data_IF_169357572741
#
_entry.id   IF_169357572741
#
_cell.length_a   1.000
_cell.length_b   1.000
_cell.length_c   1.000
_cell.angle_alpha   90.00
_cell.angle_beta   90.00
_cell.angle_gamma   90.00
#
_symmetry.space_group_name_H-M   'P 1'
#
loop_
_entity.id
_entity.type
_entity.pdbx_description
1 polymer ?
#
# COMPACT_ATOMS: atom_id res chain seq x y z
N UNK A 1 -8.87 12.14 24.78
CA UNK A 1 -8.80 12.09 23.60
C UNK A 1 -10.70 12.34 23.18
N UNK A 2 -10.88 13.24 22.16
CA UNK A 2 -12.81 13.43 21.96
C UNK A 2 -12.77 11.83 21.80
N UNK A 3 -14.61 11.85 21.89
CA UNK A 3 -15.12 10.74 21.47
C UNK A 3 -15.13 10.98 19.91
N UNK A 4 -14.70 10.15 19.36
CA UNK A 4 -14.42 9.33 18.06
C UNK A 4 -15.96 8.77 17.91
N UNK A 5 -17.07 9.07 17.11
CA UNK A 5 -18.31 8.21 17.15
C UNK A 5 -17.55 7.16 16.29
N UNK A 6 -18.29 5.30 17.05
CA UNK A 6 -18.33 4.76 16.90
C UNK A 6 -18.68 4.18 15.42
N UNK A 7 -19.12 5.04 15.44
CA UNK A 7 -20.25 4.66 13.88
C UNK A 7 -19.00 5.38 12.86
N UNK A 8 -18.84 3.64 11.90
CA UNK A 8 -17.77 3.77 10.20
C UNK A 8 -18.05 4.54 9.24
N UNK A 9 -19.84 4.63 8.89
CA UNK A 9 -19.78 5.33 8.13
C UNK A 9 -19.76 6.79 8.34
N UNK A 10 -20.18 7.17 9.45
CA UNK A 10 -19.80 8.92 9.96
C UNK A 10 -18.64 9.03 9.31
N UNK A 11 -17.44 8.03 10.10
CA UNK A 11 -16.18 8.48 10.31
C UNK A 11 -15.81 8.30 8.87
N UNK A 12 -16.28 7.82 7.87
CA UNK A 12 -15.80 7.57 6.51
C UNK A 12 -16.29 8.68 5.85
N UNK A 13 -17.74 9.51 5.87
CA UNK A 13 -17.86 10.67 5.39
C UNK A 13 -17.00 11.99 6.08
N UNK A 14 -16.80 11.67 7.33
CA UNK A 14 -15.71 12.75 7.57
C UNK A 14 -14.83 12.58 7.16
N UNK A 15 -14.07 11.60 6.99
CA UNK A 15 -12.59 11.56 6.11
C UNK A 15 -12.39 12.10 4.73
N UNK A 16 -13.35 12.07 3.76
CA UNK A 16 -13.71 12.96 2.73
C UNK A 16 -13.25 14.11 2.74
N UNK A 17 -12.04 14.19 1.20
CA UNK A 17 -11.49 16.09 1.20
C UNK A 17 -12.70 16.52 -0.10
N UNK A 18 -13.24 17.56 0.12
CA UNK A 18 -13.88 18.27 -0.94
C UNK A 18 -14.25 17.81 -1.92
N UNK A 19 -13.65 17.80 -2.46
CA UNK A 19 -12.98 16.95 -4.15
C UNK A 19 -14.21 15.85 -4.04
N UNK A 20 -13.56 14.57 -2.86
CA UNK A 20 -14.35 13.31 -3.21
C UNK A 20 -16.02 13.29 -3.05
N UNK A 21 -15.96 14.08 -1.82
CA UNK A 21 -17.57 14.89 -1.65
C UNK A 21 -18.08 15.07 -3.15
N UNK A 22 -17.81 15.82 -3.83
CA UNK A 22 -18.18 16.11 -4.89
C UNK A 22 -18.61 15.19 -5.82
N UNK A 23 -17.25 14.62 -6.08
CA UNK A 23 -17.10 13.13 -7.55
C UNK A 23 -18.51 12.37 -6.59
N UNK A 24 -18.80 11.97 -5.15
CA UNK A 24 -19.51 10.71 -5.09
C UNK A 24 -20.72 11.35 -5.29
N UNK A 25 -21.41 12.80 -5.04
CA UNK A 25 -22.49 12.96 -5.56
C UNK A 25 -22.60 12.85 -7.26
N UNK A 26 -21.86 13.70 -7.87
CA UNK A 26 -21.96 13.22 -9.04
C UNK A 26 -22.12 12.16 -9.75
N UNK A 27 -21.26 11.32 -9.14
CA UNK A 27 -21.39 9.39 -9.06
C UNK A 27 -22.94 8.99 -9.13
N UNK A 28 -23.09 8.88 -7.77
CA UNK A 28 -24.89 8.92 -7.52
C UNK A 28 -25.31 9.07 -8.71
N UNK A 29 -25.76 10.57 -8.76
CA UNK A 29 -26.24 10.76 -9.93
C UNK A 29 -26.61 9.95 -11.20
N UNK A 30 -25.08 10.02 -11.77
CA UNK A 30 -24.99 9.84 -12.86
C UNK A 30 -25.24 8.35 -12.98
N UNK A 31 -25.33 7.25 -12.12
CA UNK A 31 -25.86 6.12 -11.90
C UNK A 31 -27.08 5.32 -11.89
N UNK A 32 -27.83 6.29 -11.55
CA UNK A 32 -28.89 6.35 -10.60
C UNK A 32 -30.23 6.46 -11.05
N UNK A 33 -31.19 5.91 -10.79
CA UNK A 33 -33.29 6.71 -10.74
C UNK A 33 -33.31 7.02 -9.52
N UNK A 34 -34.99 7.15 -9.29
CA UNK A 34 -35.21 8.02 -8.54
C UNK A 34 -34.97 8.00 -7.07
N UNK A 35 -34.67 6.53 -6.37
CA UNK A 35 -34.27 5.78 -4.99
C UNK A 35 -33.31 6.35 -4.60
N UNK A 36 -32.29 7.26 -5.31
CA UNK A 36 -31.14 7.52 -5.24
C UNK A 36 -31.34 9.08 -4.38
N UNK A 37 -32.34 9.54 -4.38
CA UNK A 37 -32.30 10.80 -3.86
C UNK A 37 -32.28 10.30 -1.98
N UNK A 38 -32.67 9.66 -1.64
CA UNK A 38 -32.71 9.42 -0.16
C UNK A 38 -31.06 8.87 0.42
N UNK A 39 -29.83 8.34 -0.43
CA UNK A 39 -28.90 8.37 -0.23
C UNK A 39 -27.87 9.47 -0.49
N UNK A 40 -28.17 10.72 -1.31
CA UNK A 40 -27.88 12.16 -1.28
C UNK A 40 -28.05 12.41 -0.20
N UNK A 41 -29.77 12.66 0.22
CA UNK A 41 -30.43 12.95 1.41
C UNK A 41 -29.33 12.41 2.91
N UNK A 42 -29.12 11.40 2.87
CA UNK A 42 -28.53 10.50 4.23
C UNK A 42 -26.95 11.06 3.95
N UNK A 43 -26.09 11.33 3.10
CA UNK A 43 -25.14 11.99 3.09
C UNK A 43 -24.60 13.71 3.40
N UNK A 44 -26.06 13.85 2.91
CA UNK A 44 -25.43 15.40 3.39
C UNK A 44 -25.88 15.66 4.58
N UNK A 45 -26.76 14.94 5.12
CA UNK A 45 -27.10 14.72 6.63
C UNK A 45 -26.03 14.69 7.37
N UNK A 46 -25.88 13.53 7.21
CA UNK A 46 -24.02 13.00 7.61
C UNK A 46 -22.67 14.11 7.85
N UNK A 47 -23.02 14.79 6.82
CA UNK A 47 -21.64 15.56 6.66
C UNK A 47 -21.95 16.87 7.14
N UNK A 48 -23.00 17.16 7.18
CA UNK A 48 -23.33 18.36 8.20
C UNK A 48 -23.23 18.62 9.57
N UNK A 49 -23.52 16.76 10.39
CA UNK A 49 -23.84 16.60 11.49
C UNK A 49 -21.97 17.31 12.15
N UNK A 50 -21.75 17.19 13.17
CA UNK A 50 -20.27 17.61 13.73
C UNK A 50 -19.99 16.44 14.48
N UNK A 51 -21.38 15.93 15.25
CA UNK A 51 -20.83 14.43 15.86
C UNK A 51 -22.16 13.43 15.61
N UNK A 52 -21.74 12.54 15.39
CA UNK A 52 -23.00 11.40 14.68
C UNK A 52 -23.88 10.71 16.11
N UNK A 53 -25.23 11.40 15.86
CA UNK A 53 -26.52 11.10 16.86
C UNK A 53 -27.27 10.43 15.89
N UNK A 54 -28.34 9.46 16.14
CA UNK A 54 -29.08 8.84 15.23
C UNK A 54 -30.26 9.48 15.25
N UNK A 55 -30.74 9.80 16.74
CA UNK A 55 -32.21 10.59 16.81
C UNK A 55 -32.15 11.76 16.40
N UNK A 56 -31.18 12.72 16.04
CA UNK A 56 -30.88 13.84 15.57
C UNK A 56 -31.24 14.15 13.85
N UNK A 57 -30.05 12.68 13.62
CA UNK A 57 -30.42 12.50 12.20
C UNK A 57 -31.43 11.94 11.68
N UNK A 58 -32.56 11.41 12.26
CA UNK A 58 -33.63 10.86 11.65
C UNK A 58 -34.77 11.90 12.14
N UNK A 59 -34.59 12.74 13.34
CA UNK A 59 -35.80 14.09 13.27
C UNK A 59 -35.57 15.30 12.59
N UNK A 60 -34.56 14.91 11.96
CA UNK A 60 -34.11 16.34 11.01
C UNK A 60 -34.22 16.10 9.55
N UNK A 61 -34.73 14.54 9.03
CA UNK A 61 -34.96 13.81 7.91
C UNK A 61 -36.40 13.23 7.90
N UNK A 62 -37.76 13.28 7.77
CA UNK A 62 -38.61 12.68 7.71
C UNK A 62 -38.65 11.71 6.41
N UNK A 63 -37.84 12.00 5.54
CA UNK A 63 -38.00 10.58 4.51
C UNK A 63 -37.20 9.72 4.91
N UNK A 64 -36.09 10.34 6.10
CA UNK A 64 -35.68 8.13 6.34
C UNK A 64 -36.70 7.68 7.47
N UNK A 65 -36.92 6.62 7.61
CA UNK A 65 -37.42 6.11 8.20
C UNK A 65 -36.43 5.15 9.18
N UNK A 66 -36.60 5.23 10.75
CA UNK A 66 -36.02 4.29 11.22
C UNK A 66 -35.48 2.78 10.95
N UNK A 67 -36.83 1.53 10.48
CA UNK A 67 -36.41 0.47 9.87
C UNK A 67 -35.50 0.54 8.30
N UNK A 68 -35.79 1.58 7.33
CA UNK A 68 -34.66 1.71 6.64
C UNK A 68 -33.40 2.10 6.74
N UNK A 69 -33.12 2.78 8.25
CA UNK A 69 -31.85 3.45 8.22
C UNK A 69 -30.32 2.52 7.86
N UNK A 70 -30.59 1.31 8.41
CA UNK A 70 -29.68 0.26 8.51
C UNK A 70 -29.29 -0.24 7.31
N UNK A 71 -30.08 -0.68 6.00
CA UNK A 71 -29.82 -0.84 5.07
C UNK A 71 -29.51 0.79 3.85
N UNK A 72 -30.23 2.11 4.55
CA UNK A 72 -29.62 2.80 3.73
C UNK A 72 -28.05 3.49 3.97
N UNK A 73 -27.46 3.49 5.16
CA UNK A 73 -26.00 3.25 6.01
C UNK A 73 -25.45 2.60 5.06
N UNK A 74 -25.74 1.32 5.06
CA UNK A 74 -24.84 -0.06 3.95
C UNK A 74 -24.88 0.05 2.54
N UNK A 75 -25.32 0.77 2.17
CA UNK A 75 -25.81 1.17 0.66
C UNK A 75 -25.20 2.32 0.47
N UNK A 76 -25.21 3.29 1.14
CA UNK A 76 -24.53 4.57 1.03
C UNK A 76 -23.12 4.28 1.24
N UNK A 77 -22.74 3.70 2.41
CA UNK A 77 -21.22 3.04 2.41
C UNK A 77 -20.71 2.45 1.24
N UNK A 78 -21.49 1.40 0.53
CA UNK A 78 -21.06 0.49 -0.74
C UNK A 78 -21.16 1.84 -1.99
N UNK A 79 -21.68 2.55 -2.12
CA UNK A 79 -21.59 3.40 -2.83
C UNK A 79 -20.71 4.96 -2.65
N UNK A 80 -20.10 4.86 -1.38
CA UNK A 80 -18.78 5.87 -0.98
C UNK A 80 -17.70 5.79 -1.69
N UNK A 81 -17.49 4.28 -1.11
CA UNK A 81 -16.62 3.19 -1.98
C UNK A 81 -16.18 2.55 -2.91
N UNK A 82 -17.51 2.54 -3.85
CA UNK A 82 -17.58 2.37 -5.62
C UNK A 82 -17.02 3.62 -6.10
N UNK A 83 -17.65 4.71 -5.91
CA UNK A 83 -17.07 6.24 -6.26
C UNK A 83 -15.51 6.33 -6.00
N UNK A 84 -14.90 6.71 -4.49
CA UNK A 84 -13.67 6.56 -4.15
C UNK A 84 -13.03 5.79 -5.33
N UNK A 85 -13.17 3.90 -5.07
CA UNK A 85 -12.54 3.02 -6.14
C UNK A 85 -12.12 3.42 -7.61
N UNK A 86 -13.24 4.39 -7.82
CA UNK A 86 -13.15 5.17 -9.80
C UNK A 86 -12.18 6.24 -9.37
N UNK A 87 -12.25 7.30 -8.88
CA UNK A 87 -11.34 8.14 -8.38
C UNK A 87 -9.36 7.74 -8.29
N UNK A 88 -9.70 7.20 -7.25
CA UNK A 88 -8.36 6.52 -7.36
C UNK A 88 -7.78 5.70 -8.26
N UNK A 89 -8.41 5.39 -9.11
CA UNK A 89 -7.86 4.07 -9.63
C UNK A 89 -6.72 4.44 -10.63
N UNK A 90 -6.62 6.06 -10.93
CA UNK A 90 -4.91 6.35 -11.90
C UNK A 90 -3.89 6.39 -11.21
N UNK A 91 -4.32 6.70 -9.64
CA UNK A 91 -3.37 7.31 -8.80
C UNK A 91 -2.76 6.15 -8.04
N UNK A 92 -3.35 4.38 -7.39
CA UNK A 92 -3.03 3.98 -7.26
C UNK A 92 -3.30 2.58 -7.95
N UNK A 93 -1.12 2.06 -7.89
CA UNK A 93 -1.19 1.34 -9.14
C UNK A 93 -1.95 -0.24 -8.79
N UNK A 94 -1.94 -0.51 -7.57
CA UNK A 94 -2.77 -2.17 -7.23
C UNK A 94 -4.64 -2.25 -7.89
N UNK A 95 -4.75 -0.92 -7.74
CA UNK A 95 -6.16 -0.72 -8.29
C UNK A 95 -6.26 -0.81 -9.48
N UNK A 96 -5.30 -0.34 -10.64
CA UNK A 96 -5.00 -0.88 -11.86
C UNK A 96 -4.79 -2.07 -12.27
N UNK A 97 -3.92 -2.51 -11.51
CA UNK A 97 -3.17 -3.74 -11.79
C UNK A 97 -4.55 -4.97 -11.54
N UNK A 98 -5.16 -4.36 -10.29
CA UNK A 98 -6.69 -5.14 -10.01
C UNK A 98 -7.54 -5.18 -11.10
N UNK A 99 -8.07 -4.02 -11.73
CA UNK A 99 -8.99 -4.17 -12.75
C UNK A 99 -8.28 -4.62 -13.99
N UNK A 100 -7.09 -4.29 -14.41
CA UNK A 100 -6.67 -5.06 -15.78
C UNK A 100 -6.51 -6.13 -15.50
N UNK A 101 -6.16 -7.09 -14.50
CA UNK A 101 -6.81 -8.50 -14.19
C UNK A 101 -8.11 -9.34 -14.15
N UNK A 102 -9.50 -8.08 -13.81
CA UNK A 102 -10.51 -7.91 -14.02
C UNK A 102 -11.10 -8.54 -15.43
N UNK A 103 -10.08 -7.10 -16.36
CA UNK A 103 -10.73 -7.21 -17.74
C UNK A 103 -10.05 -9.09 -18.44
N UNK A 104 -8.80 -9.11 -18.08
CA UNK A 104 -8.29 -10.32 -18.55
C UNK A 104 -9.06 -11.62 -18.36
N UNK A 105 -9.27 -11.55 -17.26
CA UNK A 105 -10.75 -12.63 -16.28
C UNK A 105 -11.91 -12.64 -17.25
N UNK A 106 -12.89 -11.67 -17.27
CA UNK A 106 -13.76 -11.31 -18.39
C UNK A 106 -13.34 -11.95 -19.73
N UNK A 107 -12.28 -11.24 -20.48
CA UNK A 107 -12.00 -11.85 -21.40
C UNK A 107 -12.16 -13.30 -21.92
N UNK A 108 -11.32 -14.30 -20.67
CA UNK A 108 -11.29 -15.21 -20.66
C UNK A 108 -12.74 -16.23 -20.07
N UNK A 109 -13.18 -15.65 -19.87
CA UNK A 109 -14.44 -16.25 -19.87
C UNK A 109 -15.57 -16.28 -20.47
N UNK A 110 -15.23 -15.27 -21.85
CA UNK A 110 -16.42 -15.25 -22.89
C UNK A 110 -15.22 -15.63 -24.13
N UNK A 111 -14.12 -16.76 -23.92
CA UNK A 111 -13.57 -17.57 -24.87
C UNK A 111 -12.59 -16.95 -25.94
N UNK A 112 -12.01 -15.39 -25.69
CA UNK A 112 -11.41 -14.04 -26.31
C UNK A 112 -9.90 -14.56 -25.21
N UNK A 113 -9.34 -15.99 -25.32
CA UNK A 113 -8.27 -16.06 -24.82
C UNK A 113 -6.58 -15.44 -25.10
N UNK A 114 -6.59 -15.29 -26.87
CA UNK A 114 -5.68 -14.66 -27.28
C UNK A 114 -5.39 -13.05 -26.52
N UNK A 115 -6.71 -12.52 -26.66
CA UNK A 115 -6.88 -10.97 -25.76
C UNK A 115 -6.72 -11.38 -24.26
N UNK A 116 -6.95 -12.37 -23.27
CA UNK A 116 -6.91 -12.13 -22.55
C UNK A 116 -4.77 -12.59 -22.30
N UNK A 117 -4.34 -13.61 -22.68
CA UNK A 117 -3.14 -13.62 -22.83
C UNK A 117 -2.39 -12.07 -23.33
N UNK A 118 -3.10 -11.33 -24.17
CA UNK A 118 -2.23 -9.82 -24.72
C UNK A 118 -1.97 -9.13 -23.25
N UNK A 119 -3.30 -9.17 -22.59
CA UNK A 119 -3.94 -8.08 -21.63
C UNK A 119 -2.68 -8.38 -20.11
N UNK A 120 -2.75 -9.81 -20.01
CA UNK A 120 -1.85 -10.54 -18.93
C UNK A 120 -0.16 -9.92 -19.32
N UNK A 121 -0.11 -9.97 -20.26
CA UNK A 121 1.58 -9.60 -21.04
C UNK A 121 2.00 -8.09 -20.67
N UNK A 122 0.86 -7.07 -20.65
CA UNK A 122 0.93 -5.74 -20.01
C UNK A 122 0.91 -5.41 -18.44
N UNK A 123 0.03 -6.58 -18.37
CA UNK A 123 -0.12 -6.60 -16.48
C UNK A 123 0.94 -6.44 -16.16
N UNK A 124 1.94 -8.22 -16.31
CA UNK A 124 2.77 -8.83 -16.07
C UNK A 124 4.38 -7.45 -16.17
N UNK A 125 4.43 -6.90 -17.17
CA UNK A 125 5.49 -5.47 -17.39
C UNK A 125 5.17 -4.84 -16.31
N UNK A 126 3.78 -4.01 -15.97
CA UNK A 126 3.29 -3.65 -15.29
C UNK A 126 3.73 -3.69 -13.67
N UNK A 127 3.33 -4.68 -13.31
CA UNK A 127 4.22 -5.74 -11.96
C UNK A 127 4.87 -5.35 -11.69
N UNK A 128 5.98 -5.94 -13.04
CA UNK A 128 7.24 -6.30 -12.31
C UNK A 128 8.22 -4.94 -12.65
N UNK A 129 7.46 -3.88 -13.30
CA UNK A 129 8.27 -2.27 -13.01
C UNK A 129 8.02 -1.66 -11.70
N UNK A 130 6.64 -1.73 -11.05
CA UNK A 130 6.40 -1.47 -9.85
C UNK A 130 6.85 -2.48 -8.52
N UNK A 131 7.33 -3.46 -8.72
CA UNK A 131 7.80 -4.61 -7.69
C UNK A 131 6.22 -5.38 -7.25
N UNK A 132 5.49 -5.09 -8.12
CA UNK A 132 4.53 -6.29 -7.70
C UNK A 132 4.39 -7.62 -7.62
N UNK A 133 5.04 -8.42 -7.04
CA UNK A 133 5.58 -9.75 -6.88
C UNK A 133 4.18 -10.69 -6.80
N UNK A 134 3.18 -10.05 -6.16
CA UNK A 134 2.15 -11.51 -5.22
C UNK A 134 1.17 -10.76 -6.70
N UNK A 135 1.01 -9.88 -7.32
CA UNK A 135 0.20 -9.82 -8.41
C UNK A 135 0.59 -10.28 -9.54
N UNK A 136 2.66 -10.47 -10.22
CA UNK A 136 2.82 -11.05 -11.19
C UNK A 136 2.81 -12.19 -10.86
N UNK A 137 2.54 -12.87 -9.62
CA UNK A 137 2.40 -14.56 -9.54
C UNK A 137 0.72 -14.45 -10.03
N UNK A 138 -0.20 -14.03 -9.51
CA UNK A 138 -1.50 -14.28 -9.85
C UNK A 138 -1.56 -13.78 -11.60
N UNK A 139 -1.23 -13.29 -12.37
CA UNK A 139 -0.65 -13.02 -13.34
C UNK A 139 -0.03 -14.47 -14.21
N UNK A 140 0.70 -14.93 -13.74
CA UNK A 140 1.64 -16.10 -13.97
C UNK A 140 0.71 -17.18 -13.72
N UNK A 141 -0.38 -17.47 -12.97
CA UNK A 141 -1.14 -18.34 -12.66
C UNK A 141 -2.13 -18.35 -13.51
N UNK A 142 -2.97 -17.34 -13.99
CA UNK A 142 -3.37 -17.18 -15.07
C UNK A 142 -3.38 -17.43 -15.72
N UNK A 143 -1.84 -17.32 -16.71
CA UNK A 143 -1.39 -17.56 -18.14
C UNK A 143 -0.96 -18.43 -17.82
N UNK A 144 -0.43 -19.57 -17.44
CA UNK A 144 -0.40 -20.72 -17.22
C UNK A 144 -1.65 -21.88 -17.19
N UNK A 145 -2.84 -21.46 -16.31
CA UNK A 145 -3.86 -22.04 -16.56
C UNK A 145 -4.57 -21.62 -18.04
N UNK A 146 -4.75 -20.54 -18.97
CA UNK A 146 -5.03 -20.75 -20.16
C UNK A 146 -4.02 -21.03 -21.52
N UNK A 147 -2.92 -21.25 -20.93
CA UNK A 147 -1.90 -22.20 -21.78
C UNK A 147 -1.88 -23.78 -21.59
N UNK A 148 -2.74 -24.16 -20.85
CA UNK A 148 -2.52 -25.40 -19.96
C UNK A 148 -4.07 -25.82 -20.40
N UNK A 149 -5.16 -25.41 -20.95
CA UNK A 149 -6.11 -25.42 -21.43
C UNK A 149 -6.61 -25.12 -22.68
N UNK A 150 -5.71 -24.82 -23.37
CA UNK A 150 -6.34 -24.38 -24.95
C UNK A 150 -5.30 -23.83 -26.04
N UNK A 151 -5.23 -24.41 -27.08
CA UNK A 151 -4.44 -24.64 -28.16
C UNK A 151 -4.29 -22.57 -28.63
N UNK A 152 -3.30 -22.35 -27.72
CA UNK A 152 -2.93 -20.79 -28.08
C UNK A 152 -2.16 -20.37 -28.89
N UNK A 153 -1.22 -21.35 -30.04
CA UNK A 153 0.01 -21.52 -30.69
C UNK A 153 0.76 -20.66 -29.81
N UNK A 154 1.16 -21.16 -28.37
CA UNK A 154 2.18 -20.30 -27.92
C UNK A 154 3.54 -21.05 -28.17
N UNK A 155 5.07 -20.15 -27.97
CA UNK A 155 5.73 -20.59 -28.06
C UNK A 155 6.41 -22.01 -27.55
N UNK A 156 7.39 -22.79 -28.50
CA UNK A 156 7.64 -24.65 -28.06
C UNK A 156 7.93 -24.45 -26.83
N UNK A 157 8.66 -23.61 -26.04
CA UNK A 157 9.20 -22.94 -24.70
C UNK A 157 8.31 -22.79 -23.87
N UNK A 158 6.59 -21.60 -23.99
CA UNK A 158 6.36 -21.43 -23.10
C UNK A 158 6.44 -21.80 -21.91
N UNK A 159 5.50 -23.14 -21.22
CA UNK A 159 5.68 -23.99 -20.37
C UNK A 159 6.94 -23.86 -19.62
N UNK A 160 8.21 -24.15 -20.54
CA UNK A 160 9.43 -23.70 -19.18
C UNK A 160 9.90 -22.45 -18.96
N UNK A 161 9.43 -21.45 -19.99
CA UNK A 161 9.72 -19.90 -19.63
C UNK A 161 8.62 -19.66 -18.23
N UNK A 162 7.50 -19.85 -18.04
CA UNK A 162 6.01 -20.18 -17.23
C UNK A 162 6.69 -20.40 -15.92
N UNK A 163 7.12 -21.38 -16.14
CA UNK A 163 7.67 -22.01 -14.77
C UNK A 163 9.02 -21.65 -13.89
N UNK A 164 9.91 -21.32 -14.86
CA UNK A 164 10.97 -20.40 -14.66
C UNK A 164 10.61 -19.37 -14.16
N UNK A 165 9.90 -18.50 -14.62
CA UNK A 165 9.17 -17.45 -14.40
C UNK A 165 8.81 -17.29 -12.70
N UNK A 166 7.84 -17.98 -12.67
CA UNK A 166 6.99 -18.54 -11.65
C UNK A 166 8.20 -19.26 -9.90
N UNK A 167 9.13 -19.66 -10.62
CA UNK A 167 9.88 -20.03 -9.35
C UNK A 167 10.84 -18.77 -9.05
N UNK A 168 11.60 -17.89 -9.83
CA UNK A 168 11.85 -16.54 -9.95
C UNK A 168 10.97 -15.78 -8.85
N UNK A 169 9.70 -15.28 -9.36
CA UNK A 169 8.96 -14.64 -8.33
C UNK A 169 8.66 -15.52 -6.74
N UNK A 170 8.62 -16.77 -6.87
CA UNK A 170 8.20 -17.34 -5.45
C UNK A 170 10.02 -16.95 -4.68
N UNK A 171 10.73 -17.19 -5.21
CA UNK A 171 12.33 -16.68 -4.74
C UNK A 171 12.55 -15.45 -4.58
N UNK A 172 11.98 -14.12 -4.61
CA UNK A 172 12.21 -13.15 -4.68
C UNK A 172 10.79 -13.04 -4.01
N UNK A 173 9.72 -13.37 -3.69
CA UNK A 173 8.80 -13.42 -2.41
C UNK A 173 9.31 -14.31 -1.45
N UNK A 174 9.78 -14.90 -1.09
CA UNK A 174 10.55 -15.41 0.19
C UNK A 174 12.02 -14.57 0.51
N UNK A 175 12.19 -14.20 -0.28
CA UNK A 175 13.09 -12.63 0.36
C UNK A 175 12.94 -11.71 1.00
N UNK A 176 12.04 -11.17 0.19
CA UNK A 176 10.83 -10.05 0.35
C UNK A 176 10.32 -10.21 2.17
N UNK A 177 9.87 -11.56 2.19
CA UNK A 177 8.64 -12.01 3.34
C UNK A 177 9.46 -12.17 4.59
N UNK A 178 10.87 -12.77 4.06
CA UNK A 178 11.87 -13.01 5.65
C UNK A 178 12.24 -11.84 5.80
N UNK A 179 13.28 -10.94 4.90
CA UNK A 179 13.41 -9.69 5.46
C UNK A 179 12.73 -8.55 6.07
N UNK A 180 11.52 -8.42 5.89
CA UNK A 180 10.47 -7.63 6.09
C UNK A 180 9.51 -8.12 8.09
N UNK A 181 10.31 -9.69 7.93
CA UNK A 181 10.01 -10.02 9.11
C UNK A 181 10.97 -10.29 10.43
N UNK A 182 12.26 -9.67 9.54
CA UNK A 182 13.07 -9.83 10.45
C UNK A 182 13.10 -8.18 10.87
N UNK A 183 13.11 -7.19 9.95
CA UNK A 183 12.85 -5.75 10.25
C UNK A 183 11.75 -5.68 11.48
N UNK A 184 10.50 -6.16 11.32
CA UNK A 184 9.59 -6.13 12.19
C UNK A 184 9.53 -6.32 13.54
N UNK A 185 10.79 -7.85 13.76
CA UNK A 185 11.12 -8.22 14.71
C UNK A 185 12.33 -6.94 15.39
N UNK A 186 13.26 -6.52 14.90
CA UNK A 186 13.84 -5.42 15.08
C UNK A 186 13.03 -4.21 15.71
N UNK A 187 12.07 -3.66 15.14
CA UNK A 187 10.95 -2.99 15.37
C UNK A 187 10.20 -3.32 16.62
N UNK A 188 9.57 -4.68 16.52
CA UNK A 188 9.20 -5.14 17.67
C UNK A 188 10.00 -5.31 19.36
N UNK A 189 11.24 -5.45 19.30
CA UNK A 189 12.67 -5.29 19.77
C UNK A 189 12.53 -3.78 20.80
N UNK A 190 12.61 -3.10 19.77
CA UNK A 190 12.81 -1.61 20.25
C UNK A 190 11.54 -1.17 21.27
N UNK A 191 9.99 -1.33 20.40
CA UNK A 191 9.20 -1.16 21.61
C UNK A 191 9.01 -2.04 22.13
N UNK A 192 9.61 -2.88 22.81
CA UNK A 192 9.32 -3.47 24.55
C UNK A 192 10.29 -2.82 24.97
N UNK A 193 11.39 -2.70 24.13
CA UNK A 193 12.95 -2.56 25.21
C UNK A 193 13.55 -1.51 25.28
N UNK A 194 13.26 -0.46 24.42
CA UNK A 194 13.86 0.99 23.99
C UNK A 194 15.53 0.58 23.47
N UNK A 195 16.14 1.28 23.80
CA UNK A 195 17.59 1.05 23.55
C UNK A 195 18.15 0.30 24.39
N UNK A 196 19.29 -0.38 23.45
CA UNK A 196 20.15 -1.32 24.54
C UNK A 196 20.77 -0.72 26.01
N UNK A 197 21.05 -1.47 26.91
CA UNK A 197 21.51 -0.71 27.82
C UNK A 197 22.32 -1.88 28.61
N UNK A 198 22.86 -3.19 28.09
CA UNK A 198 23.98 -3.99 28.52
C UNK A 198 24.03 -4.84 27.24
N UNK A 199 25.13 -5.95 27.71
CA UNK A 199 25.57 -6.53 26.83
C UNK A 199 25.03 -7.94 26.60
N UNK A 200 23.68 -8.18 27.21
CA UNK A 200 22.49 -8.63 26.78
C UNK A 200 21.84 -8.48 26.06
N UNK A 201 21.16 -7.37 25.94
CA UNK A 201 20.68 -6.49 24.87
C UNK A 201 21.44 -6.69 23.26
N UNK A 202 22.58 -6.63 23.31
CA UNK A 202 23.50 -6.12 22.47
C UNK A 202 23.71 -7.57 21.87
N UNK A 203 23.71 -8.99 22.52
CA UNK A 203 23.73 -10.05 22.41
C UNK A 203 22.64 -10.64 21.51
N UNK A 204 21.94 -10.27 22.28
CA UNK A 204 19.81 -10.69 21.45
C UNK A 204 20.28 -10.00 20.39
N UNK A 205 20.16 -9.06 20.11
CA UNK A 205 19.92 -8.41 18.68
C UNK A 205 20.79 -8.53 17.96
N UNK A 206 22.46 -8.89 17.86
CA UNK A 206 23.52 -9.82 17.51
C UNK A 206 22.95 -11.16 16.62
N UNK A 207 21.97 -11.71 17.57
CA UNK A 207 21.72 -13.20 17.21
C UNK A 207 20.34 -12.84 16.16
N UNK A 208 19.62 -11.64 16.36
CA UNK A 208 18.89 -11.50 15.20
C UNK A 208 19.86 -11.45 13.89
N UNK A 209 20.59 -10.24 13.99
CA UNK A 209 21.25 -9.67 12.71
C UNK A 209 22.23 -10.80 12.26
N UNK A 210 22.53 -12.15 12.61
CA UNK A 210 23.08 -13.45 12.08
C UNK A 210 22.17 -14.14 11.14
N UNK A 211 20.57 -13.44 11.37
CA UNK A 211 20.08 -14.31 9.88
C UNK A 211 20.19 -14.65 8.77
N UNK A 212 20.45 -15.77 8.21
CA UNK A 212 21.20 -16.00 6.76
C UNK A 212 20.23 -15.04 5.42
N UNK A 213 19.25 -14.62 6.01
CA UNK A 213 18.58 -13.63 5.22
C UNK A 213 19.18 -12.57 4.38
N UNK A 214 20.11 -11.92 5.58
CA UNK A 214 20.55 -10.37 5.49
C UNK A 214 21.78 -10.92 4.08
N UNK A 215 22.92 -11.54 4.09
CA UNK A 215 23.22 -12.26 3.28
C UNK A 215 22.69 -12.59 1.71
N UNK A 216 21.44 -13.22 2.24
CA UNK A 216 20.84 -13.51 0.87
C UNK A 216 19.97 -12.18 0.10
N UNK A 217 19.83 -11.18 0.92
CA UNK A 217 19.10 -10.24 0.63
C UNK A 217 20.43 -9.01 -0.25
N UNK A 218 21.60 -9.46 -0.08
CA UNK A 218 22.35 -8.42 -0.30
C UNK A 218 22.81 -8.38 -1.60
N UNK A 219 22.75 -9.45 -2.21
CA UNK A 219 22.72 -9.50 -3.51
C UNK A 219 21.66 -9.27 -4.64
N UNK A 220 20.59 -9.12 -3.97
CA UNK A 220 19.12 -9.01 -4.53
C UNK A 220 19.13 -7.89 -5.47
N UNK A 221 18.24 -7.40 -6.34
CA UNK A 221 18.40 -6.42 -7.25
C UNK A 221 16.68 -5.79 -7.01
N UNK A 222 15.96 -6.30 -6.09
CA UNK A 222 14.42 -5.65 -6.24
C UNK A 222 14.18 -4.66 -5.19
N UNK A 223 13.17 -4.12 -5.06
CA UNK A 223 13.33 -2.89 -4.28
C UNK A 223 12.99 -3.31 -2.81
N UNK A 224 12.46 -4.06 -2.42
CA UNK A 224 11.82 -4.20 -1.16
C UNK A 224 12.60 -5.34 -0.39
N UNK A 225 13.61 -6.16 -1.12
CA UNK A 225 14.81 -6.81 -0.60
C UNK A 225 15.97 -6.39 -0.14
N UNK A 226 15.97 -4.71 -1.24
CA UNK A 226 16.88 -3.40 -0.56
C UNK A 226 16.77 -2.71 0.44
N UNK A 227 15.24 -2.40 0.46
CA UNK A 227 14.47 -1.61 1.35
C UNK A 227 14.68 -2.14 2.76
N UNK A 228 13.97 -3.85 3.00
CA UNK A 228 14.21 -4.20 3.84
C UNK A 228 15.30 -4.59 4.76
N UNK A 229 16.23 -5.00 4.39
CA UNK A 229 18.24 -4.90 4.75
C UNK A 229 18.05 -3.53 5.38
N UNK A 230 18.03 -2.58 4.60
CA UNK A 230 18.86 -1.24 4.92
C UNK A 230 17.86 -0.48 6.00
N UNK A 231 16.71 -1.19 5.92
CA UNK A 231 15.72 -0.99 7.71
C UNK A 231 16.04 -2.03 8.84
N UNK A 232 16.40 -3.20 8.64
CA UNK A 232 17.48 -4.03 9.70
C UNK A 232 18.37 -2.99 10.27
N UNK A 233 19.26 -3.05 9.13
CA UNK A 233 20.28 -2.26 9.80
C UNK A 233 20.55 -1.14 10.38
N UNK A 234 19.12 -0.22 9.85
CA UNK A 234 18.96 1.10 10.14
C UNK A 234 18.62 1.02 11.84
N UNK A 235 17.25 -0.06 12.12
CA UNK A 235 16.99 -0.16 13.26
C UNK A 235 18.22 -0.72 14.63
N UNK A 236 18.92 -1.89 13.80
CA UNK A 236 20.13 -2.22 14.70
C UNK A 236 21.23 -1.30 15.30
N UNK A 237 21.40 -0.25 14.19
CA UNK A 237 22.16 1.01 14.85
C UNK A 237 21.57 1.25 15.68
N UNK A 238 19.92 2.12 15.49
CA UNK A 238 19.70 2.71 16.14
C UNK A 238 19.34 2.43 17.88
N UNK A 239 18.85 0.93 17.82
CA UNK A 239 18.73 0.45 19.15
C UNK A 239 20.19 0.14 19.95
N UNK A 240 21.27 0.03 19.71
CA UNK A 240 22.42 0.25 19.81
C UNK A 240 23.33 1.24 19.83
N UNK A 241 22.64 2.45 19.46
CA UNK A 241 23.41 4.23 19.45
C UNK A 241 24.24 3.95 18.92
N UNK A 242 24.57 3.10 17.85
CA UNK A 242 25.54 3.31 16.42
C UNK A 242 25.16 4.30 15.65
N UNK A 243 25.50 5.85 15.73
CA UNK A 243 24.59 6.26 14.96
C UNK A 243 25.47 7.04 13.75
N UNK A 244 26.34 6.14 13.43
CA UNK A 244 26.81 6.23 12.01
C UNK A 244 26.18 5.21 11.02
N UNK A 245 26.24 3.87 12.02
CA UNK A 245 25.47 2.84 11.41
C UNK A 245 24.38 3.32 10.86
N UNK A 246 23.34 3.50 12.01
CA UNK A 246 21.90 4.28 11.75
C UNK A 246 21.80 5.32 10.63
N UNK A 247 22.96 6.43 10.72
CA UNK A 247 23.07 7.64 9.77
C UNK A 247 22.79 6.95 8.32
N UNK A 248 24.04 5.72 7.75
CA UNK A 248 24.56 5.22 6.83
C UNK A 248 23.04 4.22 6.30
N UNK A 249 22.35 3.55 7.04
CA UNK A 249 21.14 3.03 6.61
C UNK A 249 20.23 3.40 6.24
N UNK A 250 19.76 4.42 7.22
CA UNK A 250 19.05 5.85 6.89
C UNK A 250 18.91 6.66 5.62
N UNK A 251 20.65 6.37 4.94
CA UNK A 251 20.81 7.45 3.92
C UNK A 251 20.56 6.55 2.82
N UNK A 252 20.80 5.51 2.76
CA UNK A 252 20.69 4.45 2.09
C UNK A 252 19.46 3.89 1.72
N UNK A 253 18.26 4.00 2.64
CA UNK A 253 17.09 3.56 2.46
C UNK A 253 16.40 5.17 1.85
N UNK A 254 17.06 6.45 2.11
CA UNK A 254 16.47 7.46 1.30
C UNK A 254 16.80 7.48 -0.45
N UNK A 255 18.08 7.15 -0.42
CA UNK A 255 18.34 7.10 -1.74
C UNK A 255 18.09 5.99 -2.74
N UNK A 256 17.43 4.90 -1.82
CA UNK A 256 16.87 3.77 -2.93
C UNK A 256 15.32 4.43 -3.25
N UNK A 257 14.65 5.37 -2.71
CA UNK A 257 13.65 5.66 -3.46
C UNK A 257 13.87 6.89 -3.95
N UNK A 258 15.06 7.38 -4.25
CA UNK A 258 15.82 9.13 -4.63
C UNK A 258 15.86 8.30 -5.96
N UNK A 259 16.12 6.86 -6.44
CA UNK A 259 17.20 5.99 -7.42
C UNK A 259 15.22 5.59 -7.93
N UNK A 260 14.16 5.96 -7.58
CA UNK A 260 12.99 4.91 -8.09
C UNK A 260 11.75 6.08 -7.36
N UNK A 261 11.40 6.69 -8.38
CA UNK A 261 10.39 8.08 -8.29
C UNK A 261 8.98 7.41 -8.34
N UNK A 262 8.90 6.00 -9.16
CA UNK A 262 7.46 5.29 -8.72
C UNK A 262 7.49 4.71 -7.47
N UNK A 263 8.44 4.31 -6.78
CA UNK A 263 8.20 3.73 -5.55
C UNK A 263 7.99 4.72 -4.52
N UNK A 264 8.14 6.32 -4.51
CA UNK A 264 7.90 7.29 -3.69
C UNK A 264 6.59 7.33 -3.40
N UNK A 265 5.89 7.53 -4.69
CA UNK A 265 4.37 7.05 -4.81
C UNK A 265 3.77 6.27 -4.33
N UNK A 266 3.86 5.00 -4.56
CA UNK A 266 3.39 3.52 -4.73
C UNK A 266 3.75 3.55 -2.40
N UNK A 267 4.90 3.45 -2.39
CA UNK A 267 5.21 3.44 -0.97
C UNK A 267 5.86 4.93 0.03
N UNK A 268 4.41 6.13 -0.11
CA UNK A 268 4.69 7.21 0.26
C UNK A 268 5.17 6.96 1.48
N UNK A 269 4.49 6.09 2.22
CA UNK A 269 4.45 6.30 4.17
C UNK A 269 5.98 5.68 4.49
N UNK A 270 6.22 4.44 4.02
CA UNK A 270 7.70 4.06 3.57
C UNK A 270 8.90 5.04 3.55
N UNK A 271 8.73 6.03 2.28
CA UNK A 271 9.83 7.24 2.31
C UNK A 271 9.36 8.18 3.17
N UNK A 272 8.68 8.77 3.86
CA UNK A 272 8.41 10.07 4.54
C UNK A 272 9.00 8.80 6.06
N UNK A 273 8.66 7.91 6.43
CA UNK A 273 9.63 7.22 7.02
C UNK A 273 11.47 6.93 7.19
N UNK A 274 11.82 7.01 6.00
CA UNK A 274 13.09 6.52 5.64
C UNK A 274 13.68 8.47 6.36
N UNK A 275 13.12 9.28 5.43
CA UNK A 275 13.16 10.23 5.85
C UNK A 275 13.34 11.01 7.00
N UNK A 276 12.25 10.77 7.24
CA UNK A 276 12.35 10.78 9.18
C UNK A 276 13.79 10.73 10.44
N UNK A 277 13.41 8.98 9.66
CA UNK A 277 15.14 8.39 10.33
C UNK A 277 16.21 9.20 10.02
N UNK A 278 16.41 9.66 8.30
CA UNK A 278 17.63 10.46 8.42
C UNK A 278 17.75 11.44 8.80
N UNK A 279 16.59 12.38 9.14
CA UNK A 279 16.75 13.60 9.80
C UNK A 279 16.81 13.12 11.10
N UNK A 280 16.27 12.14 12.14
CA UNK A 280 16.59 11.78 13.57
C UNK A 280 18.28 11.62 13.32
N UNK A 281 19.03 10.79 12.30
CA UNK A 281 20.34 10.52 12.13
C UNK A 281 21.33 11.81 12.05
N UNK A 282 20.85 12.69 11.54
CA UNK A 282 21.54 13.98 11.03
C UNK A 282 21.09 14.77 12.31
N UNK A 283 20.56 14.16 13.41
CA UNK A 283 20.45 15.22 14.47
C UNK A 283 21.23 14.74 15.74
N UNK A 284 21.68 13.48 15.34
CA UNK A 284 22.19 13.01 16.76
C UNK A 284 23.99 12.73 16.48
N UNK A 285 23.95 13.03 14.95
CA UNK A 285 25.18 13.49 14.63
C UNK A 285 25.61 14.89 14.75
N UNK A 286 24.98 15.74 15.01
CA UNK A 286 25.48 17.11 14.95
C UNK A 286 25.37 17.56 13.34
N UNK A 287 24.62 17.08 11.92
CA UNK A 287 25.48 17.13 10.99
C UNK A 287 24.11 18.56 10.33
N UNK A 288 24.09 19.82 11.26
CA UNK A 288 22.70 20.24 11.00
C UNK A 288 22.47 20.83 9.77
N UNK A 289 23.71 21.23 8.68
CA UNK A 289 23.34 21.19 7.60
C UNK A 289 22.47 20.75 7.20
N UNK A 290 23.14 19.35 6.82
CA UNK A 290 22.22 17.54 6.07
C UNK A 290 20.76 17.93 6.50
N UNK A 291 20.96 17.84 7.70
CA UNK A 291 19.46 18.30 8.92
C UNK A 291 18.56 19.30 8.49
N UNK A 292 18.92 19.84 7.97
CA UNK A 292 17.79 21.53 7.27
C UNK A 292 17.43 21.01 5.87
N UNK A 293 18.45 20.60 4.61
CA UNK A 293 18.19 20.07 3.44
C UNK A 293 17.12 18.65 3.81
N UNK A 294 17.50 17.92 4.77
CA UNK A 294 16.40 16.43 4.46
C UNK A 294 14.96 16.47 5.09
N UNK A 295 15.12 18.06 5.77
CA UNK A 295 13.84 18.44 6.48
C UNK A 295 13.13 19.81 5.14
N UNK A 296 13.64 20.09 4.41
CA UNK A 296 13.16 21.27 3.32
C UNK A 296 12.84 19.78 2.12
N UNK A 297 13.13 18.57 1.90
CA UNK A 297 12.59 17.56 1.15
C UNK A 297 11.40 16.99 1.70
N UNK A 298 11.72 17.03 3.15
CA UNK A 298 10.18 16.18 3.61
C UNK A 298 9.25 17.47 3.21
N UNK A 299 9.18 18.36 3.56
CA UNK A 299 8.20 19.89 3.66
C UNK A 299 7.93 20.12 1.85
N UNK A 300 8.62 20.22 0.80
CA UNK A 300 8.69 19.66 -0.31
C UNK A 300 7.37 18.65 -0.93
N UNK A 301 7.96 17.47 -0.76
CA UNK A 301 6.64 16.40 -1.10
C UNK A 301 5.76 16.57 -0.40
N UNK A 302 5.89 16.71 0.87
CA UNK A 302 4.38 16.74 1.51
C UNK A 302 3.18 18.34 0.70
N UNK A 303 3.64 19.35 -0.19
CA UNK A 303 3.37 19.88 -0.34
C UNK A 303 2.79 19.80 -2.18
N UNK A 304 3.56 18.92 -2.24
CA UNK A 304 3.06 18.13 -3.65
C UNK A 304 2.43 17.22 -4.26
N UNK A 305 2.39 16.06 -2.65
CA UNK A 305 1.65 14.82 -2.54
C UNK A 305 0.54 14.78 -2.00
#
# INVERSE_FOLDING_TARGET
MPNLSTDALFILVKSLERAEKRNFKLYVKRNSASADLKIIQLFDALDKMKEYDEEVLLSKNESLQKQQLSNLKAHLYDQILSSLRIVKQNENIDLQIHEQLDHAKILYNKGLYIQSLRLLEKIKTLTKQNNQVTYLLQVLFLEKKIESLHITRSMQDRAKQLSDEIDEANERLSLIAKSSNLSLQLYGWYIQHGHARNDEDRTALDLLMQDPILEKVKTANGFYEKLYRYQCHCWYGFINQDFLLHYRYSQKWVDLFEASDNMKQNETAQYIKGLHNLISAHFDLRNFQKLQETILILENFSNTS
#
